data_IF_891489682369
#
_entry.id   IF_891489682369
#
_cell.length_a   1.000
_cell.length_b   1.000
_cell.length_c   1.000
_cell.angle_alpha   90.00
_cell.angle_beta   90.00
_cell.angle_gamma   90.00
#
_symmetry.space_group_name_H-M   'P 1'
#
loop_
_entity.id
_entity.type
_entity.pdbx_description
1 polymer ?
#
# COMPACT_ATOMS: atom_id res chain seq x y z
N UNK A 1 61.59 -5.39 -74.94
CA UNK A 1 61.79 -4.16 -74.92
C UNK A 1 60.45 -3.70 -74.52
N UNK A 2 60.53 -2.64 -73.76
CA UNK A 2 59.51 -1.46 -72.78
C UNK A 2 59.09 -2.13 -71.65
N UNK A 3 59.55 -1.70 -70.79
CA UNK A 3 59.32 -2.34 -68.42
C UNK A 3 58.10 -1.07 -68.56
N UNK A 4 57.24 -1.62 -68.50
CA UNK A 4 56.19 -0.19 -67.29
C UNK A 4 56.31 -0.64 -65.90
N UNK A 5 56.28 0.33 -65.48
CA UNK A 5 56.36 0.77 -64.10
C UNK A 5 55.02 0.54 -63.54
N UNK A 6 54.75 -0.55 -62.30
CA UNK A 6 53.75 -0.21 -61.62
C UNK A 6 53.64 0.52 -60.73
N UNK A 7 53.06 1.79 -60.17
CA UNK A 7 52.99 2.34 -58.67
C UNK A 7 52.44 1.61 -58.08
N UNK A 8 53.00 1.05 -56.55
CA UNK A 8 52.18 1.00 -55.52
C UNK A 8 51.32 2.15 -54.80
N UNK A 9 50.60 2.03 -54.47
CA UNK A 9 49.96 3.13 -53.84
C UNK A 9 49.39 2.51 -52.32
N UNK A 10 50.22 1.92 -51.83
CA UNK A 10 50.03 1.80 -50.36
C UNK A 10 50.20 2.53 -48.96
N UNK A 11 49.36 3.27 -48.52
CA UNK A 11 49.98 3.98 -47.26
C UNK A 11 48.63 5.31 -47.02
N UNK A 12 47.40 4.47 -46.59
CA UNK A 12 46.54 5.91 -46.10
C UNK A 12 45.85 4.98 -44.97
N UNK A 13 45.58 4.10 -44.97
CA UNK A 13 44.18 3.20 -43.66
C UNK A 13 44.81 3.05 -42.65
N UNK A 14 46.10 3.21 -42.28
CA UNK A 14 46.49 2.45 -40.61
C UNK A 14 45.69 3.28 -39.45
N UNK A 15 45.90 5.01 -40.01
CA UNK A 15 45.57 5.95 -39.17
C UNK A 15 44.22 6.21 -38.70
N UNK A 16 43.15 5.36 -39.13
CA UNK A 16 41.72 5.56 -38.57
C UNK A 16 41.05 3.98 -37.74
N UNK A 17 41.71 3.29 -37.68
CA UNK A 17 41.61 2.50 -36.82
C UNK A 17 42.04 2.41 -35.28
N UNK A 18 42.73 3.28 -34.69
CA UNK A 18 42.55 3.39 -33.50
C UNK A 18 42.05 4.39 -32.56
N UNK A 19 41.45 5.62 -33.66
CA UNK A 19 40.62 6.31 -33.10
C UNK A 19 39.14 5.89 -33.23
N UNK A 20 38.75 5.18 -33.83
CA UNK A 20 37.23 3.97 -34.02
C UNK A 20 37.45 3.42 -32.74
N UNK A 21 38.07 2.47 -32.54
CA UNK A 21 38.44 2.05 -30.78
C UNK A 21 38.53 3.01 -29.73
N UNK A 22 39.29 3.55 -30.18
CA UNK A 22 39.05 4.81 -28.69
C UNK A 22 37.42 5.51 -28.36
N UNK A 23 36.79 5.73 -29.64
CA UNK A 23 35.53 6.39 -29.64
C UNK A 23 34.58 5.12 -28.85
N UNK A 24 34.80 4.04 -28.97
CA UNK A 24 34.03 2.73 -28.72
C UNK A 24 34.38 3.04 -26.92
N UNK A 25 35.02 3.15 -26.19
CA UNK A 25 35.59 2.91 -24.90
C UNK A 25 34.93 3.86 -23.88
N UNK A 26 34.75 5.35 -24.49
CA UNK A 26 34.21 6.55 -23.90
C UNK A 26 32.80 6.47 -23.57
N UNK A 27 31.95 5.41 -24.11
CA UNK A 27 30.22 5.22 -23.80
C UNK A 27 29.82 4.64 -23.08
N UNK A 28 30.76 3.94 -22.57
CA UNK A 28 30.30 2.21 -21.39
C UNK A 28 30.49 3.29 -20.10
N UNK A 29 30.64 4.63 -19.75
CA UNK A 29 30.80 5.15 -18.36
C UNK A 29 29.41 6.28 -18.16
N UNK A 30 28.05 6.01 -18.83
CA UNK A 30 27.00 6.01 -17.79
C UNK A 30 26.89 5.49 -16.49
N UNK A 31 27.33 6.91 -15.38
CA UNK A 31 26.76 6.68 -14.23
C UNK A 31 25.17 6.33 -14.13
N UNK A 32 24.65 4.99 -13.77
CA UNK A 32 23.79 4.56 -13.66
C UNK A 32 23.19 5.40 -12.42
N UNK A 33 22.39 6.30 -12.90
CA UNK A 33 21.76 6.96 -11.97
C UNK A 33 20.48 6.00 -11.22
N UNK A 34 20.68 5.14 -9.68
CA UNK A 34 20.26 4.41 -8.95
C UNK A 34 19.26 5.37 -8.66
N UNK A 35 17.83 4.56 -9.14
CA UNK A 35 16.68 5.55 -9.13
C UNK A 35 16.65 4.74 -7.45
N UNK A 36 16.56 5.61 -6.76
CA UNK A 36 16.14 5.07 -5.11
C UNK A 36 14.87 4.04 -5.14
N UNK A 37 14.71 2.83 -5.71
CA UNK A 37 13.44 1.82 -5.80
C UNK A 37 12.83 1.92 -4.07
N UNK A 38 11.79 2.49 -4.10
CA UNK A 38 11.34 2.48 -2.88
C UNK A 38 10.41 1.16 -3.00
N UNK A 39 10.24 -0.07 -1.86
CA UNK A 39 9.78 -0.96 -2.02
C UNK A 39 8.14 -0.58 -1.32
N UNK A 40 6.99 -1.67 -1.94
CA UNK A 40 5.81 -1.69 -1.54
C UNK A 40 5.83 -2.64 -1.16
N UNK A 41 4.80 -3.14 0.35
CA UNK A 41 4.71 -4.12 0.71
C UNK A 41 3.09 -4.19 0.75
N UNK A 42 2.43 -5.35 0.79
CA UNK A 42 0.72 -5.39 1.05
C UNK A 42 0.49 -6.76 1.92
N UNK A 43 -0.45 -6.32 2.94
CA UNK A 43 -0.39 -7.52 3.40
C UNK A 43 -2.15 -7.46 3.83
N UNK A 44 -2.68 -8.71 3.64
CA UNK A 44 -4.27 -8.71 3.07
C UNK A 44 -4.83 -9.64 4.39
N UNK A 45 -5.85 -9.17 5.41
CA UNK A 45 -6.46 -10.42 6.40
C UNK A 45 -7.74 -9.75 6.22
N UNK A 46 -8.44 -11.15 6.08
CA UNK A 46 -10.26 -11.13 6.14
C UNK A 46 -10.93 -12.70 7.00
N UNK A 47 -12.07 -11.90 7.31
CA UNK A 47 -12.67 -12.24 8.45
C UNK A 47 -14.39 -12.16 8.66
N UNK A 48 -14.79 -13.15 8.36
CA UNK A 48 -16.17 -12.98 8.91
C UNK A 48 -17.07 -13.63 9.97
N UNK A 49 -17.93 -13.00 9.98
CA UNK A 49 -18.84 -13.24 11.68
C UNK A 49 -20.48 -13.28 11.39
N UNK A 50 -20.89 -14.09 10.79
CA UNK A 50 -22.42 -14.56 11.40
C UNK A 50 -23.08 -13.52 12.69
N UNK A 51 -23.66 -12.57 12.07
CA UNK A 51 -24.73 -11.49 12.86
C UNK A 51 -25.95 -11.77 12.65
N UNK A 52 -26.79 -11.20 14.41
CA UNK A 52 -28.32 -11.01 14.55
C UNK A 52 -28.58 -9.71 14.54
N UNK A 53 -29.54 -9.47 14.62
CA UNK A 53 -30.35 -8.26 14.71
C UNK A 53 -30.01 -7.35 16.36
N UNK A 54 -29.01 -8.13 16.86
CA UNK A 54 -28.73 -7.37 18.28
C UNK A 54 -27.53 -7.10 18.61
N UNK A 55 -26.70 -7.49 17.29
CA UNK A 55 -25.33 -7.53 17.51
C UNK A 55 -24.37 -6.34 17.37
N UNK A 56 -23.39 -5.96 17.41
CA UNK A 56 -23.06 -4.71 17.15
C UNK A 56 -21.48 -4.84 16.82
N UNK A 57 -21.31 -3.96 15.44
CA UNK A 57 -19.82 -3.89 14.90
C UNK A 57 -19.32 -2.60 15.72
N UNK A 58 -18.24 -3.06 16.57
CA UNK A 58 -16.95 -2.11 16.54
C UNK A 58 -15.65 -2.25 15.96
N UNK A 59 -15.63 -0.86 15.67
CA UNK A 59 -13.72 -0.99 14.73
C UNK A 59 -13.28 -0.21 14.99
N UNK A 60 -12.05 -0.14 15.81
CA UNK A 60 -11.12 1.00 16.16
C UNK A 60 -10.16 0.75 14.92
N UNK A 61 -9.88 1.89 14.32
CA UNK A 61 -8.64 1.91 13.39
C UNK A 61 -7.69 3.56 13.41
N UNK A 62 -6.39 3.37 13.23
CA UNK A 62 -5.61 4.35 13.62
C UNK A 62 -5.38 5.20 12.22
N UNK A 63 -4.91 4.58 11.06
CA UNK A 63 -4.16 4.88 9.93
C UNK A 63 -4.49 4.42 8.68
N UNK A 64 -5.09 5.36 7.26
CA UNK A 64 -6.28 4.70 6.39
C UNK A 64 -7.49 4.83 6.81
N UNK A 65 -8.41 4.64 5.98
CA UNK A 65 -10.11 4.34 5.95
C UNK A 65 -10.45 3.46 6.32
N UNK A 66 -12.01 3.59 7.24
CA UNK A 66 -12.94 2.56 6.84
C UNK A 66 -14.02 2.83 6.17
N UNK A 67 -14.41 1.92 5.33
CA UNK A 67 -15.31 1.65 4.16
C UNK A 67 -16.09 1.11 4.55
N UNK A 68 -17.43 1.12 4.60
CA UNK A 68 -18.85 0.80 5.06
C UNK A 68 -19.37 0.19 3.90
N UNK A 69 -19.96 -1.09 3.89
CA UNK A 69 -20.56 -1.15 2.48
C UNK A 69 -22.09 -2.22 2.79
N UNK A 70 -23.37 -1.87 2.96
CA UNK A 70 -24.53 -3.07 2.81
C UNK A 70 -24.41 -4.23 2.26
N UNK A 71 -24.67 -5.03 2.56
CA UNK A 71 -25.19 -6.06 2.11
C UNK A 71 -26.50 -7.27 2.56
N UNK A 72 -27.14 -8.09 2.21
CA UNK A 72 -28.92 -8.72 2.60
C UNK A 72 -28.03 -9.84 3.35
N UNK A 73 -26.75 -10.36 3.21
CA UNK A 73 -26.59 -11.54 3.98
C UNK A 73 -26.39 -10.60 5.64
N UNK A 74 -26.92 -12.25 6.64
CA UNK A 74 -26.54 -12.14 7.81
C UNK A 74 -25.26 -12.24 9.12
N UNK A 75 -24.57 -11.52 8.24
CA UNK A 75 -23.06 -11.67 8.32
C UNK A 75 -22.32 -10.25 8.13
N UNK A 76 -21.05 -10.06 9.10
CA UNK A 76 -20.58 -9.09 8.67
C UNK A 76 -18.77 -9.52 8.14
N UNK A 77 -18.82 -8.91 6.92
CA UNK A 77 -17.03 -9.49 6.51
C UNK A 77 -16.30 -8.02 6.62
N UNK A 78 -15.03 -8.69 6.77
CA UNK A 78 -14.01 -7.47 7.27
C UNK A 78 -12.72 -7.93 6.70
N UNK A 79 -11.94 -6.97 5.39
CA UNK A 79 -11.13 -7.15 4.92
C UNK A 79 -9.97 -5.99 5.12
N UNK A 80 -9.20 -6.12 5.67
CA UNK A 80 -8.17 -5.07 6.26
C UNK A 80 -6.98 -5.19 5.37
N UNK A 81 -6.23 -4.01 4.75
CA UNK A 81 -5.58 -4.06 3.78
C UNK A 81 -4.47 -3.17 4.37
N UNK A 82 -3.69 -3.71 4.74
CA UNK A 82 -1.97 -3.18 5.34
C UNK A 82 -0.97 -3.07 4.06
N UNK A 83 -0.37 -1.44 3.78
CA UNK A 83 0.18 -1.64 2.95
C UNK A 83 1.35 -0.40 3.35
N UNK A 84 2.62 -0.68 3.43
CA UNK A 84 3.97 0.06 3.65
C UNK A 84 4.71 0.25 2.72
N UNK A 85 5.20 1.19 2.37
CA UNK A 85 6.36 1.84 2.12
C UNK A 85 7.20 2.23 2.46
N UNK A 86 8.88 2.12 1.91
CA UNK A 86 9.96 2.13 2.50
C UNK A 86 11.06 1.89 1.60
N UNK A 87 12.39 2.17 1.82
CA UNK A 87 13.18 2.59 1.32
C UNK A 87 13.91 0.89 0.47
N UNK A 88 13.20 -0.09 0.99
CA UNK A 88 13.63 -1.50 0.55
C UNK A 88 12.06 -2.35 1.38
N UNK A 89 12.46 -3.80 1.40
CA UNK A 89 11.71 -4.73 1.12
C UNK A 89 11.59 -5.00 2.68
N UNK A 90 12.98 -5.13 3.42
CA UNK A 90 13.34 -5.55 4.82
C UNK A 90 12.32 -4.35 6.02
N UNK A 91 12.79 -3.28 5.24
CA UNK A 91 11.92 -2.44 6.31
C UNK A 91 10.54 -1.88 5.87
N UNK A 92 10.12 -2.34 4.74
CA UNK A 92 9.00 -2.16 4.39
C UNK A 92 7.91 -3.68 5.06
N UNK A 93 8.39 -4.56 5.29
CA UNK A 93 8.42 -5.41 5.82
C UNK A 93 7.85 -5.91 7.31
N UNK A 94 9.10 -5.08 7.71
CA UNK A 94 9.66 -4.72 9.17
C UNK A 94 8.41 -3.69 9.85
N UNK A 95 7.30 -2.87 8.62
CA UNK A 95 6.31 -1.74 8.79
C UNK A 95 5.44 -2.71 9.27
N UNK A 96 5.02 -3.59 8.41
CA UNK A 96 3.52 -4.62 8.37
C UNK A 96 3.86 -5.65 9.67
N UNK A 97 4.63 -5.92 10.06
CA UNK A 97 5.09 -6.99 11.26
C UNK A 97 4.78 -6.47 12.72
N UNK A 98 4.65 -4.83 12.73
CA UNK A 98 4.36 -4.41 13.49
C UNK A 98 2.98 -3.28 13.65
N UNK A 99 2.18 -3.74 12.62
CA UNK A 99 0.70 -3.47 12.81
C UNK A 99 -0.05 -5.05 12.89
N UNK A 100 -0.60 -4.64 14.52
CA UNK A 100 -1.34 -6.24 14.95
C UNK A 100 -3.11 -5.75 14.57
N UNK A 101 -3.86 -7.11 14.14
CA UNK A 101 -5.16 -6.66 13.54
C UNK A 101 -5.41 -8.12 14.73
N UNK A 102 -6.22 -7.39 15.64
CA UNK A 102 -7.34 -8.40 16.33
C UNK A 102 -9.01 -8.27 15.98
N UNK A 103 -9.43 -9.59 15.32
CA UNK A 103 -10.95 -9.56 15.07
C UNK A 103 -11.67 -10.86 15.36
N UNK A 104 -12.28 -10.43 16.45
CA UNK A 104 -12.91 -11.73 17.18
C UNK A 104 -14.56 -11.03 17.18
N UNK A 105 -15.42 -12.31 17.52
CA UNK A 105 -16.63 -11.84 18.01
C UNK A 105 -16.94 -12.49 19.28
N UNK A 106 -17.30 -11.45 20.53
CA UNK A 106 -17.44 -12.01 22.01
C UNK A 106 -19.11 -11.50 22.21
N UNK A 107 -19.68 -12.76 22.55
CA UNK A 107 -21.21 -12.23 22.96
C UNK A 107 -22.03 -11.83 21.86
N UNK A 108 -22.14 -10.55 21.84
CA UNK A 108 -23.01 -9.97 20.98
C UNK A 108 -22.13 -8.65 20.02
N UNK A 109 -20.87 -9.02 20.62
CA UNK A 109 -20.31 -7.63 20.05
C UNK A 109 -19.45 -8.38 19.13
N UNK A 110 -19.19 -8.17 17.30
CA UNK A 110 -17.97 -8.78 16.44
C UNK A 110 -16.93 -6.94 16.92
N UNK A 111 -15.65 -7.50 17.36
CA UNK A 111 -14.56 -6.23 17.40
C UNK A 111 -13.41 -6.56 16.37
N UNK A 112 -13.43 -4.99 15.68
CA UNK A 112 -11.68 -5.51 15.23
C UNK A 112 -11.19 -3.93 15.28
N UNK A 113 -9.81 -4.44 16.01
CA UNK A 113 -8.98 -3.51 16.61
C UNK A 113 -7.32 -3.58 15.72
N UNK A 114 -7.31 -2.13 15.49
CA UNK A 114 -5.42 -2.05 15.00
C UNK A 114 -4.56 -1.57 16.29
N UNK A 115 -4.15 -2.36 15.84
CA UNK A 115 -2.77 -1.86 16.92
C UNK A 115 -0.88 -1.64 16.58
N UNK A 116 -0.62 -0.90 17.30
CA UNK A 116 1.01 -0.85 16.57
C UNK A 116 2.12 -1.42 17.56
N UNK A 117 2.84 -2.37 17.30
CA UNK A 117 3.89 -2.11 18.09
C UNK A 117 5.23 -0.90 18.06
N UNK A 118 5.34 -0.63 19.38
CA UNK A 118 6.12 0.61 19.60
C UNK A 118 7.71 0.41 18.59
N UNK A 119 8.13 0.98 17.78
CA UNK A 119 9.28 1.02 17.75
C UNK A 119 10.63 1.78 18.28
N UNK A 120 11.33 0.38 18.65
CA UNK A 120 12.63 1.15 19.38
C UNK A 120 13.60 1.68 18.49
N UNK A 121 13.74 3.08 17.91
CA UNK A 121 14.90 3.60 16.88
C UNK A 121 13.97 4.39 16.36
N UNK A 122 14.48 5.55 15.32
CA UNK A 122 14.53 6.50 14.57
C UNK A 122 13.63 6.18 13.53
N UNK A 123 12.55 6.04 13.24
CA UNK A 123 11.31 6.03 11.84
C UNK A 123 12.48 6.23 11.22
N UNK A 124 12.78 6.00 9.70
CA UNK A 124 13.17 6.63 8.49
C UNK A 124 12.61 7.50 7.57
N UNK A 125 12.97 8.37 7.24
CA UNK A 125 12.28 9.94 6.91
C UNK A 125 11.36 9.57 5.23
N UNK A 126 11.47 8.26 5.23
CA UNK A 126 10.83 8.12 3.75
C UNK A 126 9.73 6.74 4.22
N UNK A 127 9.49 6.83 5.21
CA UNK A 127 8.77 5.51 5.45
C UNK A 127 7.19 6.12 5.69
N UNK A 128 6.04 4.92 5.64
CA UNK A 128 5.16 5.47 5.17
C UNK A 128 4.04 3.85 5.09
N UNK A 129 3.16 4.20 6.26
CA UNK A 129 1.88 2.41 5.57
C UNK A 129 0.39 3.29 6.24
N UNK A 130 -0.47 2.54 5.63
CA UNK A 130 -1.85 2.92 5.82
C UNK A 130 -2.18 1.22 5.89
N UNK A 131 -3.93 1.23 6.94
CA UNK A 131 -4.46 0.68 7.42
C UNK A 131 -5.77 0.69 6.97
N UNK A 132 -6.38 -0.38 6.04
CA UNK A 132 -7.84 0.15 5.07
C UNK A 132 -8.49 -0.72 5.38
N UNK A 133 -9.50 -0.28 6.00
CA UNK A 133 -11.06 -1.27 6.27
C UNK A 133 -11.92 -1.38 5.24
N UNK A 134 -12.29 -2.22 4.83
CA UNK A 134 -13.46 -2.70 3.98
C UNK A 134 -14.06 -3.64 4.43
N UNK A 135 -15.71 -3.34 5.13
CA UNK A 135 -16.45 -3.71 5.97
C UNK A 135 -17.88 -3.95 5.11
N UNK A 136 -18.57 -4.82 5.07
CA UNK A 136 -19.17 -5.59 4.45
C UNK A 136 -20.74 -5.60 5.63
N UNK A 137 -21.81 -4.84 5.92
CA UNK A 137 -22.62 -5.68 7.23
C UNK A 137 -23.52 -5.27 6.65
N UNK A 138 -24.78 -5.59 7.07
CA UNK A 138 -26.39 -5.56 7.13
C UNK A 138 -26.80 -4.25 7.54
N UNK A 139 -27.39 -3.55 6.52
CA UNK A 139 -27.96 -2.27 7.16
C UNK A 139 -28.73 -1.76 8.38
N UNK A 140 -29.29 -2.83 8.78
CA UNK A 140 -29.78 -2.64 10.19
C UNK A 140 -28.95 -2.95 11.39
N UNK A 141 -28.09 -3.43 11.10
CA UNK A 141 -26.65 -3.57 12.05
C UNK A 141 -26.38 -2.35 13.05
N UNK A 142 -26.36 -2.22 14.52
CA UNK A 142 -25.84 -1.69 15.17
C UNK A 142 -23.93 -1.06 14.29
N UNK A 143 -23.24 0.04 15.03
CA UNK A 143 -22.18 -0.15 14.62
C UNK A 143 -21.62 1.33 15.44
N UNK A 144 -20.52 1.07 15.91
CA UNK A 144 -19.71 2.05 16.68
C UNK A 144 -18.11 1.71 15.98
N UNK A 145 -17.94 2.99 14.99
CA UNK A 145 -16.73 3.08 13.99
C UNK A 145 -15.63 4.27 14.65
N UNK A 146 -14.36 3.60 14.98
CA UNK A 146 -13.41 4.94 15.77
C UNK A 146 -12.21 4.82 14.51
N UNK A 147 -11.92 6.09 13.74
CA UNK A 147 -10.95 6.33 13.27
C UNK A 147 -10.27 7.70 13.37
N UNK A 148 -8.39 7.42 13.66
CA UNK A 148 -8.13 8.49 13.65
C UNK A 148 -6.49 8.27 12.85
N UNK A 149 -6.86 9.61 12.39
CA UNK A 149 -5.99 9.56 10.81
C UNK A 149 -6.73 9.53 9.39
N UNK A 150 -7.42 9.50 9.04
CA UNK A 150 -8.19 8.75 7.68
C UNK A 150 -9.79 9.11 8.22
N UNK A 151 -10.20 9.02 7.17
CA UNK A 151 -11.96 9.01 6.53
C UNK A 151 -12.53 7.61 7.35
N UNK A 152 -13.77 7.84 7.26
CA UNK A 152 -14.77 6.88 7.73
C UNK A 152 -15.90 7.38 6.31
N UNK A 153 -16.23 6.05 5.70
CA UNK A 153 -16.70 6.38 4.08
C UNK A 153 -18.21 5.46 4.67
N UNK A 154 -19.69 5.64 5.14
CA UNK A 154 -20.38 5.07 4.73
C UNK A 154 -21.48 5.11 3.89
N UNK A 155 -22.22 3.81 3.40
CA UNK A 155 -23.51 3.71 2.41
C UNK A 155 -24.01 5.06 2.71
N UNK A 156 -25.04 4.80 1.55
CA UNK A 156 -26.61 5.48 1.56
C UNK A 156 -27.53 4.25 2.48
N UNK A 157 -28.12 5.58 2.95
CA UNK A 157 -29.65 4.75 3.73
C UNK A 157 -29.26 3.28 5.03
N UNK A 158 -28.29 4.12 5.44
CA UNK A 158 -27.99 2.94 6.86
C UNK A 158 -28.98 3.47 7.77
N UNK A 159 -29.31 2.15 8.10
CA UNK A 159 -30.95 1.90 9.34
C UNK A 159 -30.38 1.55 10.65
N UNK A 160 -29.68 1.01 10.91
CA UNK A 160 -28.78 0.90 12.16
C UNK A 160 -28.20 1.91 12.82
N UNK A 161 -28.24 1.97 14.01
CA UNK A 161 -28.15 2.99 15.02
C UNK A 161 -26.26 2.69 14.36
N UNK A 162 -25.60 4.12 14.33
CA UNK A 162 -24.57 4.30 14.13
C UNK A 162 -23.32 5.56 15.06
N UNK A 163 -22.64 5.20 16.06
CA UNK A 163 -21.68 5.87 16.64
C UNK A 163 -20.49 5.95 15.70
N UNK A 164 -19.94 7.43 15.17
CA UNK A 164 -18.72 7.31 14.47
C UNK A 164 -17.85 8.28 15.03
N UNK A 165 -16.95 8.08 15.28
CA UNK A 165 -16.11 9.11 15.51
C UNK A 165 -14.77 9.25 14.77
N UNK A 166 -14.47 10.55 14.32
CA UNK A 166 -13.16 10.70 13.41
C UNK A 166 -12.53 11.74 13.87
N UNK A 167 -11.27 11.61 14.20
CA UNK A 167 -10.27 12.36 14.51
C UNK A 167 -9.31 12.70 13.48
N UNK A 168 -8.91 14.35 13.13
CA UNK A 168 -8.11 14.01 11.81
C UNK A 168 -8.53 14.01 11.04
N UNK A 169 -9.58 13.76 10.57
CA UNK A 169 -10.10 13.23 9.27
C UNK A 169 -11.82 13.72 8.60
N UNK A 170 -12.17 13.25 7.76
CA UNK A 170 -13.19 13.25 7.44
C UNK A 170 -14.39 12.06 7.98
N UNK A 171 -16.07 12.40 7.59
CA UNK A 171 -16.70 11.24 7.76
C UNK A 171 -17.13 11.72 6.05
N UNK A 172 -17.39 11.04 5.35
CA UNK A 172 -18.51 10.75 4.54
C UNK A 172 -19.72 9.87 4.35
N UNK A 173 -20.55 10.63 4.34
CA UNK A 173 -21.85 9.30 4.61
C UNK A 173 -22.91 9.67 3.86
N UNK A 174 -23.91 9.42 3.39
CA UNK A 174 -25.09 8.89 2.69
C UNK A 174 -26.05 9.52 4.10
N UNK A 175 -27.50 9.51 4.22
CA UNK A 175 -28.35 9.88 5.06
C UNK A 175 -28.32 8.71 5.89
N UNK A 176 -28.79 9.27 7.12
CA UNK A 176 -28.69 8.43 8.27
C UNK A 176 -30.66 8.98 9.26
N UNK A 177 -31.56 7.81 8.90
CA UNK A 177 -32.48 8.07 9.53
C UNK A 177 -32.92 7.30 10.46
#
# INVERSE_FOLDING_TARGET
>A
MKATHQHSATGKLSLLRPCLLMLLVLFCSVPGWGSKQESIKKKEINKSFNVGKNDILQVDNRYGNITVAHWSKSEVSIRVVIEAKARNDEKAQAIIDRVNIRMEKMGNTVSAVTSLRSQNGNGGSNESFTINYYVNMPSELTCDLTQKYGNIIMPENNKGKCDLHVKYGNLNGGNFT
#
